data_IF_133821833913
#
_entry.id   IF_133821833913
#
_cell.length_a   1.000
_cell.length_b   1.000
_cell.length_c   1.000
_cell.angle_alpha   90.00
_cell.angle_beta   90.00
_cell.angle_gamma   90.00
#
_symmetry.space_group_name_H-M   'P 1'
#
loop_
_entity.id
_entity.type
_entity.pdbx_description
1 polymer ?
#
# COMPACT_ATOMS: atom_id res chain seq x y z
N UNK A 1 -5.93 10.80 1.24
CA UNK A 1 -5.31 9.74 2.45
C UNK A 1 -5.32 10.57 3.63
N UNK A 2 -5.02 11.56 3.68
CA UNK A 2 -4.67 12.47 5.06
C UNK A 2 -5.46 12.63 5.81
N UNK A 3 -6.73 13.01 5.11
CA UNK A 3 -8.05 12.93 6.14
C UNK A 3 -9.04 11.90 6.38
N UNK A 4 -8.58 10.84 5.68
CA UNK A 4 -9.38 9.34 5.97
C UNK A 4 -8.41 8.96 7.16
N UNK A 5 -6.98 8.92 7.11
CA UNK A 5 -6.23 8.63 8.29
C UNK A 5 -6.96 9.05 9.78
N UNK A 6 -7.14 10.88 9.31
CA UNK A 6 -7.88 11.56 10.83
C UNK A 6 -8.70 11.09 11.42
N UNK A 7 -9.84 11.04 10.06
CA UNK A 7 -11.32 10.22 9.97
C UNK A 7 -11.07 8.52 11.31
N UNK A 8 -10.16 7.99 10.60
CA UNK A 8 -10.07 6.91 11.40
C UNK A 8 -9.44 6.99 12.73
N UNK A 9 -8.11 7.50 13.01
CA UNK A 9 -8.07 8.09 14.23
C UNK A 9 -9.37 9.08 15.28
N UNK A 10 -10.10 9.47 14.73
CA UNK A 10 -11.17 10.09 15.35
C UNK A 10 -12.45 9.28 16.01
N UNK A 11 -12.42 7.90 14.96
CA UNK A 11 -13.26 6.65 14.85
C UNK A 11 -12.68 5.53 15.85
N UNK A 12 -11.80 5.07 15.46
CA UNK A 12 -11.00 4.10 15.95
C UNK A 12 -10.31 3.97 17.19
N UNK A 13 -10.35 5.78 17.87
CA UNK A 13 -9.59 5.75 19.45
C UNK A 13 -7.96 5.81 19.33
N UNK A 14 -7.53 4.94 17.46
CA UNK A 14 -5.92 4.30 17.51
C UNK A 14 -5.48 5.81 17.38
N UNK A 15 -3.74 5.65 18.44
CA UNK A 15 -3.06 6.83 18.25
C UNK A 15 -2.61 7.47 16.87
N UNK A 16 -2.57 8.96 16.51
CA UNK A 16 -2.20 9.47 15.26
C UNK A 16 -0.98 8.88 14.15
N UNK A 17 0.12 8.54 15.19
CA UNK A 17 1.55 7.70 15.04
C UNK A 17 1.29 5.74 15.10
N UNK A 18 0.34 5.64 15.04
CA UNK A 18 -0.25 4.03 15.00
C UNK A 18 -0.50 4.02 13.54
N UNK A 19 -0.08 2.68 13.04
CA UNK A 19 -1.01 2.39 11.95
C UNK A 19 -1.94 2.06 11.98
N UNK A 20 -2.75 2.89 11.08
CA UNK A 20 -4.52 3.17 11.46
C UNK A 20 -4.65 2.47 10.32
N UNK A 21 -4.64 2.01 8.89
CA UNK A 21 -4.93 1.11 7.91
C UNK A 21 -3.99 0.11 7.39
N UNK A 22 -3.91 -1.23 7.14
CA UNK A 22 -3.09 -1.81 6.54
C UNK A 22 -3.50 -2.02 5.16
N UNK A 23 -4.87 -2.33 4.91
CA UNK A 23 -5.53 -2.40 3.60
C UNK A 23 -6.89 -1.35 3.48
N UNK A 24 -7.22 -0.77 2.35
CA UNK A 24 -8.37 0.19 2.10
C UNK A 24 -8.61 -0.87 0.27
N UNK A 25 -10.11 -1.07 0.63
CA UNK A 25 -10.70 -1.91 -1.02
C UNK A 25 -11.35 -0.61 -1.34
N UNK A 26 -11.55 -0.50 -2.94
CA UNK A 26 -13.05 0.24 -3.65
C UNK A 26 -13.04 -0.49 -4.66
N UNK A 27 -14.39 -1.13 -4.76
CA UNK A 27 -14.90 -1.73 -6.25
C UNK A 27 -15.97 -0.34 -6.65
N UNK A 28 -15.01 0.41 -7.77
CA UNK A 28 -16.68 1.08 -8.09
C UNK A 28 -17.45 0.28 -9.38
N UNK A 29 -17.92 -1.26 -8.65
CA UNK A 29 -18.95 -1.82 -9.81
C UNK A 29 -18.05 -2.22 -10.93
N UNK A 30 -18.98 -1.68 -12.27
CA UNK A 30 -18.59 -1.81 -13.46
C UNK A 30 -17.28 -0.59 -13.93
N UNK A 31 -16.54 0.10 -13.57
CA UNK A 31 -16.00 1.29 -13.79
C UNK A 31 -14.45 0.89 -13.65
N UNK A 32 -13.97 0.65 -12.16
CA UNK A 32 -12.83 0.27 -11.56
C UNK A 32 -12.68 -0.14 -10.53
N UNK A 33 -11.67 -0.61 -10.11
CA UNK A 33 -10.86 -1.53 -8.84
C UNK A 33 -9.74 -0.70 -8.53
N UNK A 34 -10.00 -0.49 -6.94
CA UNK A 34 -8.64 0.20 -6.27
C UNK A 34 -8.72 -0.19 -5.09
N UNK A 35 -7.49 -0.36 -4.90
CA UNK A 35 -6.76 -0.69 -3.62
C UNK A 35 -5.44 -0.11 -3.24
N UNK A 36 -5.76 -0.02 -1.80
CA UNK A 36 -4.27 0.83 -1.19
C UNK A 36 -4.05 -0.09 -0.24
N UNK A 37 -2.37 -0.53 -0.33
CA UNK A 37 -2.03 -0.95 1.31
C UNK A 37 -0.52 -0.88 1.45
N UNK A 38 -0.52 -0.94 2.38
CA UNK A 38 1.31 -0.93 2.79
C UNK A 38 1.95 -1.48 2.23
N UNK A 39 3.36 -1.42 1.65
CA UNK A 39 3.76 -1.89 1.12
C UNK A 39 5.61 -2.07 1.62
N UNK A 40 5.87 -1.02 2.52
CA UNK A 40 7.16 -1.23 3.33
C UNK A 40 7.03 -0.35 4.32
N UNK A 41 7.37 -0.31 5.27
CA UNK A 41 6.83 0.65 6.73
C UNK A 41 7.20 1.64 6.23
N UNK A 42 7.52 2.66 5.18
CA UNK A 42 7.10 4.39 5.13
C UNK A 42 6.03 4.44 4.14
N UNK A 43 6.15 3.11 3.33
CA UNK A 43 5.30 3.27 1.66
C UNK A 43 3.81 2.53 1.76
N UNK A 44 3.11 3.05 1.21
CA UNK A 44 1.98 2.58 0.62
C UNK A 44 1.93 2.67 -0.97
N UNK A 45 1.36 1.30 -1.39
CA UNK A 45 0.93 1.26 -3.14
C UNK A 45 -0.68 1.45 -3.14
N UNK A 46 -0.47 2.03 -3.90
CA UNK A 46 -2.27 2.33 -4.63
C UNK A 46 -2.64 2.34 -5.94
N UNK A 47 -2.79 0.54 -6.25
CA UNK A 47 -3.33 0.28 -7.56
C UNK A 47 -4.78 0.57 -7.92
N UNK A 48 -4.60 0.80 -9.36
CA UNK A 48 -6.24 1.30 -10.06
C UNK A 48 -6.18 0.29 -11.09
N UNK A 49 -7.47 -0.50 -11.26
CA UNK A 49 -7.42 -1.56 -12.11
C UNK A 49 -8.93 -1.15 -12.81
N UNK A 50 -9.01 -2.01 -14.26
CA UNK A 50 -10.26 -2.23 -14.75
C UNK A 50 -11.16 -2.97 -14.05
N UNK A 51 -12.45 -3.20 -14.24
CA UNK A 51 -13.45 -3.67 -13.43
C UNK A 51 -12.87 -5.56 -13.21
N UNK A 52 -13.13 -6.29 -12.68
CA UNK A 52 -13.22 -7.38 -12.51
C UNK A 52 -12.47 -8.36 -11.26
N UNK A 53 -13.14 -9.11 -10.54
CA UNK A 53 -12.56 -10.16 -9.44
C UNK A 53 -11.49 -10.69 -10.06
N UNK A 54 -11.11 -11.24 -10.95
CA UNK A 54 -10.19 -12.11 -11.33
C UNK A 54 -8.61 -11.34 -10.80
N UNK A 55 -8.89 -10.01 -12.18
CA UNK A 55 -7.62 -9.27 -12.10
C UNK A 55 -7.18 -8.25 -11.05
N UNK A 56 -8.43 -8.41 -9.63
CA UNK A 56 -8.41 -7.59 -8.59
C UNK A 56 -7.62 -8.58 -7.64
N UNK A 57 -7.81 -9.19 -7.67
CA UNK A 57 -7.25 -11.20 -6.91
C UNK A 57 -5.97 -10.74 -7.02
N UNK A 58 -5.47 -10.96 -8.45
CA UNK A 58 -4.20 -11.26 -9.12
C UNK A 58 -3.44 -10.07 -8.80
N UNK A 59 -3.97 -8.80 -9.03
CA UNK A 59 -3.19 -7.95 -8.62
C UNK A 59 -2.44 -7.64 -7.13
N UNK A 60 -3.48 -8.10 -6.37
CA UNK A 60 -3.07 -8.17 -4.89
C UNK A 60 -2.22 -9.10 -4.47
N UNK A 61 -2.47 -10.62 -4.79
CA UNK A 61 -1.46 -11.57 -5.08
C UNK A 61 0.17 -11.40 -5.62
N UNK A 62 -0.05 -10.63 -6.56
CA UNK A 62 1.34 -9.66 -6.97
C UNK A 62 1.81 -8.71 -6.39
N UNK A 63 1.07 -7.83 -5.66
CA UNK A 63 1.56 -6.45 -4.75
C UNK A 63 2.33 -7.41 -3.44
N UNK A 64 1.50 -8.47 -3.15
CA UNK A 64 1.83 -9.63 -1.89
C UNK A 64 3.33 -9.95 -2.13
N UNK A 65 3.65 -10.92 -3.26
CA UNK A 65 4.65 -11.43 -3.58
C UNK A 65 5.89 -10.20 -3.65
N UNK A 66 5.24 -9.43 -4.86
CA UNK A 66 6.16 -7.48 -4.23
C UNK A 66 6.79 -7.17 -3.47
N UNK A 67 5.81 -7.21 -2.32
CA UNK A 67 6.58 -7.14 -1.04
C UNK A 67 7.73 -7.15 -0.46
N UNK A 68 8.12 -8.65 -0.60
CA UNK A 68 9.38 -9.32 -0.45
C UNK A 68 10.24 -9.50 -0.84
N UNK A 69 10.25 -8.42 -2.30
CA UNK A 69 11.45 -8.03 -3.00
C UNK A 69 11.45 -6.84 -2.81
N UNK A 70 11.19 -5.54 -2.38
CA UNK A 70 10.73 -4.68 -1.76
C UNK A 70 11.17 -4.47 -0.39
N UNK A 71 11.31 -5.58 0.30
CA UNK A 71 11.92 -5.34 2.02
C UNK A 71 13.36 -4.33 1.92
N UNK A 72 14.06 -4.54 1.20
CA UNK A 72 15.56 -3.98 1.19
C UNK A 72 15.17 -2.34 1.18
N UNK A 73 13.77 -1.37 0.96
CA UNK A 73 13.67 -0.46 1.18
C UNK A 73 13.13 0.23 2.48
N UNK A 74 13.25 -0.98 3.64
CA UNK A 74 12.78 -1.16 5.29
C UNK A 74 14.35 -0.34 5.87
N UNK A 75 15.22 -1.06 5.44
CA UNK A 75 16.96 -0.32 5.95
C UNK A 75 16.91 0.93 5.92
N UNK A 76 17.90 1.40 6.67
CA UNK A 76 18.16 2.51 6.65
C UNK A 76 18.34 3.36 5.47
N UNK A 77 18.14 4.25 4.20
CA UNK A 77 18.02 4.31 2.62
C UNK A 77 19.56 4.25 2.50
N UNK A 78 20.83 4.60 2.80
CA UNK A 78 22.00 4.37 2.99
C UNK A 78 22.42 3.55 1.69
N UNK A 79 21.96 2.42 1.75
CA UNK A 79 22.74 1.66 1.05
C UNK A 79 22.04 1.50 -0.82
N UNK A 80 20.91 1.79 -0.85
CA UNK A 80 20.22 1.73 -1.98
C UNK A 80 21.13 3.23 -3.05
N UNK A 81 21.82 3.67 -2.29
CA UNK A 81 22.51 4.77 -3.13
C UNK A 81 23.80 4.49 -3.80
N UNK A 82 24.13 3.61 -2.93
CA UNK A 82 25.95 3.60 -3.16
C UNK A 82 25.95 2.29 -4.88
N UNK A 83 24.60 1.73 -5.33
CA UNK A 83 24.50 1.06 -5.85
C UNK A 83 24.88 1.23 -7.83
N UNK A 84 24.99 2.96 -7.87
CA UNK A 84 25.34 3.35 -9.58
C UNK A 84 26.38 3.77 -9.66
N UNK A 85 27.98 3.19 -8.91
CA UNK A 85 29.18 3.12 -9.86
C UNK A 85 29.88 1.56 -9.79
N UNK A 86 29.70 1.17 -10.89
CA UNK A 86 30.69 -0.23 -10.94
C UNK A 86 30.22 -0.33 -12.68
#
# INVERSE_FOLDING_TARGET
>A
MKHFKQSISRFTGTPRNAEQFVRMEHKAGLRFNLFILKFTTNTYLMVVLPPGEARFNAAMLNCQIAIEHFKFLDGPATLAAQGVAS
#
